data_IF_434428798072
#
_entry.id   IF_434428798072
#
_cell.length_a   1.000
_cell.length_b   1.000
_cell.length_c   1.000
_cell.angle_alpha   90.00
_cell.angle_beta   90.00
_cell.angle_gamma   90.00
#
_symmetry.space_group_name_H-M   'P 1'
#
loop_
_entity.id
_entity.type
_entity.pdbx_description
1 polymer ?
#
# COMPACT_ATOMS: atom_id res chain seq x y z
N UNK A 1 8.69 18.96 -38.90
CA UNK A 1 8.25 16.98 -38.44
C UNK A 1 9.90 17.39 -37.43
N UNK A 2 8.69 16.77 -35.75
CA UNK A 2 9.29 16.79 -35.08
C UNK A 2 9.29 15.45 -33.92
N UNK A 3 10.44 14.37 -33.93
CA UNK A 3 10.12 13.28 -33.47
C UNK A 3 11.05 13.15 -32.14
N UNK A 4 10.17 13.47 -30.63
CA UNK A 4 10.55 12.93 -29.56
C UNK A 4 9.07 12.99 -28.68
N UNK A 5 8.32 12.06 -28.43
CA UNK A 5 7.85 12.17 -27.51
C UNK A 5 6.92 10.45 -26.88
N UNK A 6 7.52 9.49 -27.35
CA UNK A 6 7.48 8.17 -27.36
C UNK A 6 7.77 7.49 -25.87
N UNK A 7 8.67 7.46 -25.50
CA UNK A 7 9.63 6.73 -24.54
C UNK A 7 9.11 6.18 -23.36
N UNK A 8 8.77 6.92 -22.26
CA UNK A 8 8.66 6.80 -20.44
C UNK A 8 7.15 6.05 -20.54
N UNK A 9 6.23 5.61 -21.07
CA UNK A 9 4.96 4.83 -20.95
C UNK A 9 5.45 3.78 -21.97
N UNK A 10 5.56 3.45 -22.74
CA UNK A 10 6.02 1.88 -23.20
C UNK A 10 7.57 1.14 -22.65
N UNK A 11 8.21 1.63 -21.90
CA UNK A 11 9.04 1.40 -21.24
C UNK A 11 8.27 0.99 -20.24
N UNK A 12 8.14 1.44 -19.33
CA UNK A 12 7.13 0.57 -17.99
C UNK A 12 5.51 0.32 -18.21
N UNK A 13 5.49 -0.18 -19.90
CA UNK A 13 4.14 -1.30 -19.70
C UNK A 13 5.10 -2.46 -20.45
N UNK A 14 5.84 -2.07 -21.22
CA UNK A 14 7.10 -3.31 -21.61
C UNK A 14 7.51 -4.50 -20.20
N UNK A 15 7.85 -3.46 -18.97
CA UNK A 15 8.85 -3.89 -18.25
C UNK A 15 7.10 -4.76 -17.43
N UNK A 16 6.11 -4.20 -17.01
CA UNK A 16 5.20 -4.72 -16.15
C UNK A 16 4.82 -5.40 -16.60
N UNK A 17 4.70 -6.03 -17.84
CA UNK A 17 4.08 -7.07 -19.26
C UNK A 17 5.55 -8.37 -19.33
N UNK A 18 6.36 -8.37 -18.75
CA UNK A 18 7.82 -9.01 -18.87
C UNK A 18 6.98 -10.52 -17.87
N UNK A 19 7.13 -11.27 -18.91
CA UNK A 19 6.58 -12.27 -18.74
C UNK A 19 7.80 -13.26 -17.74
N UNK A 20 9.10 -13.04 -17.81
CA UNK A 20 10.11 -13.25 -16.49
C UNK A 20 9.85 -12.31 -15.27
N UNK A 21 9.60 -11.23 -15.33
CA UNK A 21 9.23 -10.53 -14.28
C UNK A 21 8.27 -11.07 -13.40
N UNK A 22 7.33 -11.23 -14.11
CA UNK A 22 6.05 -12.20 -13.57
C UNK A 22 5.65 -13.37 -13.01
N UNK A 23 7.23 -14.34 -13.76
CA UNK A 23 7.33 -15.64 -13.20
C UNK A 23 8.39 -15.18 -12.10
N UNK A 24 9.56 -14.39 -11.72
CA UNK A 24 10.42 -13.76 -10.59
C UNK A 24 9.37 -13.45 -9.46
N UNK A 25 8.35 -12.72 -9.56
CA UNK A 25 7.64 -12.49 -8.84
C UNK A 25 6.52 -13.24 -8.21
N UNK A 26 6.01 -14.34 -9.17
CA UNK A 26 5.12 -15.39 -8.86
C UNK A 26 5.56 -16.26 -7.97
N UNK A 27 7.31 -16.90 -8.27
CA UNK A 27 8.01 -17.85 -7.64
C UNK A 27 8.70 -17.15 -6.07
N UNK A 28 9.09 -15.78 -6.07
CA UNK A 28 9.17 -15.39 -4.44
C UNK A 28 8.13 -14.87 -3.83
N UNK A 29 7.02 -14.81 -4.33
CA UNK A 29 5.68 -14.85 -3.40
C UNK A 29 4.86 -16.02 -3.36
N UNK A 30 5.37 -16.83 -3.95
CA UNK A 30 4.98 -18.24 -3.53
C UNK A 30 5.69 -19.21 -2.87
N UNK A 31 7.37 -18.79 -3.33
CA UNK A 31 8.28 -19.11 -2.37
C UNK A 31 8.06 -18.93 -1.00
N UNK A 32 7.46 -17.60 -0.66
CA UNK A 32 7.64 -16.75 0.50
C UNK A 32 5.82 -17.53 1.78
N UNK A 33 5.11 -17.51 0.67
CA UNK A 33 3.90 -18.43 1.15
C UNK A 33 4.21 -19.69 2.03
N UNK A 34 4.90 -20.14 0.67
CA UNK A 34 5.30 -21.40 0.92
C UNK A 34 6.41 -21.60 1.69
N UNK A 35 7.07 -21.27 2.30
CA UNK A 35 7.89 -21.07 3.35
C UNK A 35 7.25 -21.09 4.78
N UNK A 36 6.09 -20.25 4.63
CA UNK A 36 5.63 -20.18 6.11
C UNK A 36 4.58 -21.42 6.35
N UNK A 37 4.11 -22.35 5.62
CA UNK A 37 4.18 -24.08 5.86
C UNK A 37 5.16 -24.59 6.86
N UNK A 38 5.96 -23.68 7.24
CA UNK A 38 6.95 -24.62 8.10
C UNK A 38 6.65 -24.31 9.49
N UNK A 39 5.99 -23.28 9.79
CA UNK A 39 5.56 -22.82 11.08
C UNK A 39 3.71 -23.56 11.36
N UNK A 40 3.37 -23.75 10.24
CA UNK A 40 2.27 -24.58 10.11
C UNK A 40 1.43 -23.70 9.03
N UNK A 41 0.27 -24.99 8.97
CA UNK A 41 -0.58 -24.52 7.41
C UNK A 41 -1.09 -23.17 7.43
N UNK A 42 -2.00 -22.73 8.57
CA UNK A 42 -2.58 -21.56 8.87
C UNK A 42 -1.86 -20.38 8.23
N UNK A 43 -0.37 -20.37 8.72
CA UNK A 43 0.63 -18.96 8.08
C UNK A 43 0.97 -19.41 6.90
N UNK A 44 0.46 -20.10 6.21
CA UNK A 44 0.31 -20.40 4.44
C UNK A 44 -0.69 -19.34 4.31
N UNK A 45 -2.05 -20.14 5.15
CA UNK A 45 -3.30 -19.42 4.75
C UNK A 45 -3.20 -17.97 4.88
N UNK A 46 -2.53 -17.48 5.74
CA UNK A 46 -2.83 -16.19 6.40
C UNK A 46 -1.65 -15.26 5.44
N UNK A 47 -0.81 -15.92 5.02
CA UNK A 47 0.17 -15.10 4.17
C UNK A 47 -0.41 -14.79 2.76
N UNK A 48 -1.09 -16.29 2.47
CA UNK A 48 -1.66 -15.80 0.85
C UNK A 48 -2.48 -14.77 1.32
N UNK A 49 -3.87 -14.59 2.54
CA UNK A 49 -4.39 -13.54 2.59
C UNK A 49 -3.63 -12.56 2.71
N UNK A 50 -2.97 -12.27 3.10
CA UNK A 50 -1.70 -10.47 3.06
C UNK A 50 -1.21 -10.20 2.01
N UNK A 51 -1.22 -11.19 1.12
CA UNK A 51 -0.75 -11.16 -0.54
C UNK A 51 -1.84 -10.32 -0.90
N UNK A 52 -2.99 -11.16 -1.39
CA UNK A 52 -3.88 -10.56 -1.98
C UNK A 52 -4.42 -8.95 -1.21
N UNK A 53 -4.89 -8.70 0.20
CA UNK A 53 -4.95 -7.65 0.52
C UNK A 53 -3.90 -6.73 -0.12
N UNK A 54 -2.90 -6.64 0.77
CA UNK A 54 -2.15 -6.13 -0.18
C UNK A 54 -1.82 -5.19 -2.04
N UNK A 55 -2.06 -6.37 -2.91
CA UNK A 55 -2.27 -6.48 -4.05
C UNK A 55 -3.69 -5.87 -4.21
N UNK A 56 -4.46 -5.86 -3.54
CA UNK A 56 -6.14 -5.17 -3.88
C UNK A 56 -6.20 -3.63 -3.65
N UNK A 57 -4.96 -3.09 -2.59
CA UNK A 57 -4.25 -2.23 -2.32
C UNK A 57 -3.41 -1.28 -3.23
N UNK A 58 -2.67 -2.02 -3.65
CA UNK A 58 -2.26 -1.64 -4.95
C UNK A 58 -2.46 -1.33 -5.82
N UNK A 59 -3.73 -2.24 -6.23
CA UNK A 59 -4.89 -1.97 -7.35
C UNK A 59 -5.37 -0.60 -7.62
N UNK A 60 -6.13 -0.63 -6.22
CA UNK A 60 -7.11 0.90 -6.19
C UNK A 60 -7.23 1.29 -4.48
N UNK A 61 -7.12 2.36 -4.39
CA UNK A 61 -7.31 2.74 -3.28
C UNK A 61 -8.51 2.57 -2.99
N UNK A 62 -9.62 2.63 -3.46
CA UNK A 62 -10.68 1.82 -3.02
C UNK A 62 -11.31 0.69 -2.31
N UNK A 63 -10.16 -0.75 -3.15
CA UNK A 63 -9.97 -1.57 -2.60
C UNK A 63 -8.97 -1.58 -1.60
N UNK A 64 -8.52 -0.77 -0.87
CA UNK A 64 -7.53 -0.38 0.24
C UNK A 64 -8.38 -0.29 1.48
N UNK A 65 -9.44 0.86 0.94
CA UNK A 65 -10.56 1.28 2.23
C UNK A 65 -10.75 0.35 2.21
N UNK A 66 -11.93 -0.57 1.05
CA UNK A 66 -12.24 -1.36 1.89
C UNK A 66 -11.35 -3.10 2.59
N UNK A 67 -10.26 -3.28 2.70
CA UNK A 67 -9.33 -3.37 3.34
C UNK A 67 -9.18 -3.25 4.74
N UNK A 68 -9.25 -2.06 4.79
CA UNK A 68 -9.27 -1.14 6.21
C UNK A 68 -10.74 -1.36 7.12
N UNK A 69 -11.28 -1.27 6.52
CA UNK A 69 -13.02 -1.59 6.90
C UNK A 69 -13.16 -2.95 7.12
N UNK A 70 -12.87 -3.44 6.77
CA UNK A 70 -12.81 -5.39 6.50
C UNK A 70 -12.04 -5.65 8.09
N UNK A 71 -10.55 -5.06 8.08
CA UNK A 71 -9.78 -5.15 8.96
C UNK A 71 -10.74 -4.52 10.41
N UNK A 72 -11.31 -3.61 9.97
CA UNK A 72 -11.27 -2.96 11.70
C UNK A 72 -12.84 -3.45 11.91
N UNK A 73 -13.70 -3.69 11.33
CA UNK A 73 -14.63 -4.88 11.34
C UNK A 73 -14.74 -5.86 12.04
N UNK A 74 -13.73 -6.81 11.63
CA UNK A 74 -13.95 -8.47 11.87
C UNK A 74 -12.54 -8.50 12.69
N UNK A 75 -11.35 -7.82 12.41
CA UNK A 75 -10.61 -8.30 13.66
C UNK A 75 -9.74 -6.54 13.90
N UNK A 76 -10.73 -6.03 14.92
CA UNK A 76 -10.26 -4.28 15.17
C UNK A 76 -8.92 -4.51 16.36
N UNK A 77 -8.66 -5.67 16.82
CA UNK A 77 -7.35 -5.62 18.08
C UNK A 77 -6.63 -6.74 17.35
N UNK A 78 -6.78 -7.28 15.79
CA UNK A 78 -5.68 -8.32 15.43
C UNK A 78 -3.90 -7.97 15.44
N UNK A 79 -2.97 -8.76 15.85
CA UNK A 79 -2.03 -8.36 16.00
C UNK A 79 -1.21 -9.43 14.84
N UNK A 80 0.39 -9.32 14.88
CA UNK A 80 1.21 -10.47 14.67
C UNK A 80 1.17 -11.25 15.15
N UNK A 81 1.70 -12.42 15.27
CA UNK A 81 1.58 -13.33 16.18
C UNK A 81 2.65 -13.84 16.52
N UNK A 82 3.60 -12.74 16.27
CA UNK A 82 5.25 -13.05 16.72
C UNK A 82 5.97 -11.14 17.55
N UNK A 83 6.86 -11.70 18.35
CA UNK A 83 7.78 -10.22 18.76
C UNK A 83 8.18 -9.58 17.78
N UNK A 84 7.99 -8.82 17.26
CA UNK A 84 9.03 -7.69 16.37
C UNK A 84 9.31 -6.86 17.77
N UNK A 85 10.18 -6.14 17.55
CA UNK A 85 11.00 -5.07 18.45
C UNK A 85 9.59 -3.86 19.37
N UNK A 86 8.91 -3.68 17.49
CA UNK A 86 7.54 -3.44 17.65
C UNK A 86 6.34 -4.27 17.21
N UNK A 87 5.35 -4.71 17.93
CA UNK A 87 4.54 -5.30 17.22
C UNK A 87 2.93 -4.99 16.54
N UNK A 88 3.42 -4.33 15.48
CA UNK A 88 1.88 -3.51 14.74
C UNK A 88 0.46 -4.47 14.58
N UNK A 89 -0.55 -3.33 14.75
CA UNK A 89 -1.82 -4.26 14.54
C UNK A 89 -2.07 -4.66 13.76
N UNK A 90 -2.84 -5.27 12.69
CA UNK A 90 -3.19 -5.34 11.08
C UNK A 90 -3.89 -3.72 10.60
N UNK A 91 -4.91 -3.20 11.71
CA UNK A 91 -5.13 -1.96 11.10
C UNK A 91 -4.04 -0.88 11.43
N UNK A 92 -3.34 -0.62 11.78
CA UNK A 92 -1.86 0.03 11.51
C UNK A 92 -1.35 -0.44 10.44
N UNK A 93 -1.09 -1.61 10.08
CA UNK A 93 -0.08 -1.73 8.90
C UNK A 93 -1.19 -1.77 7.24
N UNK A 94 -2.69 -1.73 7.86
CA UNK A 94 -3.54 -1.78 6.57
C UNK A 94 -3.26 -0.27 5.92
N UNK A 95 -3.61 0.61 7.37
CA UNK A 95 -3.61 2.38 7.00
C UNK A 95 -2.62 2.40 6.75
N UNK A 96 -1.27 2.32 7.32
CA UNK A 96 -0.48 2.58 6.62
C UNK A 96 0.05 2.40 5.31
N UNK A 97 -0.32 1.10 5.00
CA UNK A 97 -0.02 0.47 3.79
C UNK A 97 -0.56 1.51 2.31
N UNK A 98 -1.87 1.54 2.89
CA UNK A 98 -2.89 2.20 2.25
C UNK A 98 -2.76 4.27 2.05
N UNK A 99 -1.84 4.54 3.45
CA UNK A 99 -0.65 5.66 3.35
C UNK A 99 -0.15 6.04 2.18
N UNK A 100 0.73 4.89 2.24
CA UNK A 100 1.87 4.64 1.36
C UNK A 100 1.24 4.64 -0.25
N UNK A 101 0.80 3.82 -0.57
CA UNK A 101 0.26 3.55 -2.20
C UNK A 101 -0.74 4.47 -2.26
N UNK A 102 -1.06 5.02 -1.56
CA UNK A 102 -2.33 6.61 -2.34
C UNK A 102 -0.75 7.82 -2.19
N UNK A 103 -0.03 7.89 -1.42
CA UNK A 103 0.90 8.56 -1.79
C UNK A 103 2.05 8.76 -3.14
N UNK A 104 2.44 7.05 -3.08
CA UNK A 104 2.73 6.71 -4.16
C UNK A 104 2.16 6.74 -5.43
N UNK A 105 0.82 6.70 -5.63
CA UNK A 105 0.20 7.04 -6.81
C UNK A 105 -0.21 8.12 -7.20
N UNK A 106 -0.30 9.23 -6.33
CA UNK A 106 -0.20 10.16 -6.06
C UNK A 106 1.19 10.93 -6.72
N UNK A 107 2.34 10.62 -6.39
CA UNK A 107 3.51 11.22 -7.25
C UNK A 107 3.81 10.23 -8.50
N UNK A 108 3.12 9.27 -9.02
CA UNK A 108 3.38 8.29 -10.44
C UNK A 108 2.37 8.87 -10.99
N UNK A 109 0.93 9.83 -10.98
CA UNK A 109 0.32 10.49 -12.00
C UNK A 109 -0.49 11.88 -11.02
N UNK A 110 0.72 12.44 -11.05
CA UNK A 110 0.67 14.34 -10.97
C UNK A 110 -0.46 14.62 -11.56
N UNK A 111 -1.07 14.37 -12.61
CA UNK A 111 -1.27 15.03 -13.76
C UNK A 111 -2.66 14.39 -13.88
N UNK A 112 -3.24 13.54 -13.39
CA UNK A 112 -4.61 12.89 -12.74
C UNK A 112 -5.14 13.25 -11.52
N UNK A 113 -4.32 14.40 -10.68
CA UNK A 113 -5.06 14.82 -9.60
C UNK A 113 -5.08 16.23 -9.99
N UNK A 114 -6.67 16.48 -10.26
CA UNK A 114 -6.38 17.91 -10.01
C UNK A 114 -6.94 18.45 -8.42
N UNK A 115 -5.37 19.09 -7.46
CA UNK A 115 -5.61 19.05 -6.26
C UNK A 115 -6.35 20.53 -6.32
N UNK A 116 -8.08 19.92 -5.85
CA UNK A 116 -9.00 21.18 -5.18
C UNK A 116 -8.90 21.37 -4.02
N UNK A 117 -8.21 21.98 -3.94
CA UNK A 117 -8.60 22.43 -2.37
C UNK A 117 -10.05 23.41 -2.15
N UNK A 118 -10.36 22.42 -1.03
CA UNK A 118 -11.84 22.33 -0.77
C UNK A 118 -11.66 23.81 0.36
N UNK A 119 -13.05 24.95 0.59
CA UNK A 119 -12.77 25.50 1.87
C UNK A 119 -11.83 25.18 3.18
N UNK A 120 -12.28 23.95 3.18
CA UNK A 120 -11.85 23.32 4.55
C UNK A 120 -10.22 23.00 4.14
N UNK A 121 -9.63 22.98 3.22
CA UNK A 121 -8.40 22.26 3.14
C UNK A 121 -7.31 23.48 3.65
N UNK A 122 -7.55 24.74 3.81
CA UNK A 122 -6.47 25.17 4.43
C UNK A 122 -6.63 25.51 5.86
N UNK A 123 -7.70 25.19 6.50
CA UNK A 123 -7.96 24.94 8.05
C UNK A 123 -7.37 23.70 8.56
N UNK A 124 -7.77 22.70 7.71
CA UNK A 124 -7.34 21.26 7.79
C UNK A 124 -5.49 21.25 8.05
N UNK A 125 -4.83 22.33 7.10
CA UNK A 125 -3.50 22.24 6.96
C UNK A 125 -2.82 23.02 8.15
N UNK A 126 -3.53 23.99 8.36
CA UNK A 126 -3.40 25.10 9.63
C UNK A 126 -3.15 23.69 10.89
N UNK A 127 -4.19 23.41 10.94
CA UNK A 127 -4.05 22.33 12.12
C UNK A 127 -3.29 21.25 12.20
N UNK A 128 -2.75 20.62 11.04
CA UNK A 128 -1.45 19.42 10.69
C UNK A 128 -0.45 20.36 11.24
N UNK A 129 0.13 21.31 10.88
CA UNK A 129 1.09 22.01 10.62
C UNK A 129 0.86 22.42 12.03
N UNK A 130 0.02 23.15 13.34
CA UNK A 130 0.41 23.37 14.57
C UNK A 130 0.49 22.12 15.36
N UNK A 131 0.31 20.89 14.66
CA UNK A 131 0.37 19.72 15.41
C UNK A 131 1.69 19.06 15.32
N UNK A 132 2.12 19.36 13.76
CA UNK A 132 3.53 18.56 13.58
C UNK A 132 4.57 19.92 14.22
N UNK A 133 4.26 21.09 14.33
CA UNK A 133 5.13 21.79 14.72
C UNK A 133 5.16 21.82 16.55
N UNK A 134 4.35 21.92 17.02
CA UNK A 134 3.83 21.37 18.32
C UNK A 134 4.68 20.00 19.25
N UNK A 135 4.89 18.97 18.32
CA UNK A 135 5.49 17.23 18.57
C UNK A 135 7.12 17.69 18.30
N UNK A 136 7.18 18.53 17.24
CA UNK A 136 8.46 18.64 17.22
C UNK A 136 9.78 19.79 18.20
N UNK A 137 8.37 20.89 18.78
CA UNK A 137 9.48 22.06 19.50
C UNK A 137 8.77 22.15 20.80
N UNK A 138 7.54 21.75 21.03
CA UNK A 138 6.63 21.33 22.48
C UNK A 138 7.57 20.59 23.45
#
# INVERSE_FOLDING_TARGET
MHPASLAPSRFRSALARSPALIAVLAVVAGGLVGAATAFGPMYALAGLLALLAAAALLVSTEAGLITVFAIATLLPFGTLPFKAIITPNFLELALAGLVVVWSLRLLARSDAYDLRITSLGPAVLGFLGLTFFSLVLG
#
